data_IF_675659178766
#
_entry.id   IF_675659178766
#
_cell.length_a   1.000
_cell.length_b   1.000
_cell.length_c   1.000
_cell.angle_alpha   90.00
_cell.angle_beta   90.00
_cell.angle_gamma   90.00
#
_symmetry.space_group_name_H-M   'P 1'
#
loop_
_entity.id
_entity.type
_entity.pdbx_description
1 polymer ?
#
# COMPACT_ATOMS: atom_id res chain seq x y z
N UNK A 1 -21.99 17.72 1.22
CA UNK A 1 -21.59 17.42 0.07
C UNK A 1 -20.04 16.70 0.23
N UNK A 2 -19.56 17.04 0.30
CA UNK A 2 -17.61 16.19 0.59
C UNK A 2 -17.39 15.21 1.07
N UNK A 3 -18.29 14.84 1.97
CA UNK A 3 -17.75 13.50 2.30
C UNK A 3 -18.17 12.14 1.41
N UNK A 4 -19.14 12.51 0.73
CA UNK A 4 -19.44 11.30 -0.29
C UNK A 4 -18.86 10.98 -1.42
N UNK A 5 -18.61 12.34 -1.90
CA UNK A 5 -16.95 12.40 -3.05
C UNK A 5 -16.10 12.13 -2.49
N UNK A 6 -15.60 12.02 -1.40
CA UNK A 6 -14.54 11.45 -0.83
C UNK A 6 -14.04 10.29 -0.33
N UNK A 7 -15.70 9.71 0.09
CA UNK A 7 -15.82 7.89 0.16
C UNK A 7 -15.72 7.74 -1.54
N UNK A 8 -16.48 8.15 -2.47
CA UNK A 8 -16.47 7.49 -3.69
C UNK A 8 -15.02 7.66 -4.46
N UNK A 9 -14.25 8.48 -4.06
CA UNK A 9 -12.73 8.82 -4.97
C UNK A 9 -12.08 7.74 -3.85
N UNK A 10 -11.92 7.67 -2.92
CA UNK A 10 -11.50 6.80 -1.68
C UNK A 10 -11.26 5.39 -2.53
N UNK A 11 -12.42 4.60 -2.67
CA UNK A 11 -13.23 3.36 -3.07
C UNK A 11 -12.33 3.64 -4.47
N UNK A 12 -12.62 4.48 -5.34
CA UNK A 12 -11.71 4.25 -6.83
C UNK A 12 -10.56 4.24 -6.31
N UNK A 13 -9.88 4.87 -5.60
CA UNK A 13 -7.75 4.59 -5.27
C UNK A 13 -7.67 3.50 -4.84
N UNK A 14 -8.73 3.01 -4.51
CA UNK A 14 -8.45 1.37 -3.58
C UNK A 14 -8.16 0.52 -4.54
N UNK A 15 -9.15 0.40 -5.70
CA UNK A 15 -9.83 -0.52 -6.82
C UNK A 15 -8.50 -0.39 -8.23
N UNK A 16 -8.04 0.77 -7.91
CA UNK A 16 -7.22 1.43 -9.12
C UNK A 16 -5.66 0.54 -8.41
N UNK A 17 -4.90 -0.36 -9.51
CA UNK A 17 -3.85 -1.25 -9.14
C UNK A 17 -2.45 -0.14 -9.58
N UNK A 18 -2.95 1.00 -10.53
CA UNK A 18 -2.45 1.72 -11.28
C UNK A 18 -2.21 3.44 -10.23
N UNK A 19 -2.74 3.29 -9.06
CA UNK A 19 -2.48 4.12 -8.23
C UNK A 19 -1.89 4.02 -7.38
N UNK A 20 -1.06 5.60 -7.28
CA UNK A 20 0.75 5.77 -6.50
C UNK A 20 0.06 7.11 -5.78
N UNK A 21 1.26 7.45 -4.38
CA UNK A 21 1.47 8.50 -4.11
C UNK A 21 1.65 9.59 -4.84
N UNK A 22 1.06 10.93 -3.72
CA UNK A 22 1.22 12.07 -4.17
C UNK A 22 2.70 12.01 -4.51
N UNK A 23 3.39 12.72 -5.82
CA UNK A 23 4.59 12.67 -5.77
C UNK A 23 5.33 11.51 -6.51
N UNK A 24 5.21 10.72 -6.46
CA UNK A 24 5.24 9.29 -7.12
C UNK A 24 5.24 9.16 -8.90
N UNK A 25 6.64 9.39 -8.90
CA UNK A 25 6.68 9.56 -10.64
C UNK A 25 7.47 8.88 -11.08
N UNK A 26 7.38 7.18 -11.70
CA UNK A 26 8.63 6.37 -11.86
C UNK A 26 9.52 6.43 -13.16
N UNK A 27 8.72 7.22 -13.77
CA UNK A 27 9.27 7.61 -15.90
C UNK A 27 10.13 8.56 -15.43
N UNK A 28 10.54 9.62 -13.97
CA UNK A 28 11.89 10.16 -13.83
C UNK A 28 12.47 10.01 -12.62
N UNK A 29 11.76 8.91 -11.58
CA UNK A 29 12.36 8.23 -10.68
C UNK A 29 13.64 8.25 -10.24
N UNK A 30 14.88 8.40 -10.13
CA UNK A 30 16.32 8.27 -9.86
C UNK A 30 15.98 6.96 -8.86
N UNK A 31 17.42 6.24 -8.68
CA UNK A 31 17.53 5.02 -7.62
C UNK A 31 17.08 5.26 -6.48
N UNK A 32 17.38 6.28 -6.13
CA UNK A 32 17.85 6.85 -4.41
C UNK A 32 15.88 7.02 -4.68
N UNK A 33 15.56 7.46 -4.98
CA UNK A 33 13.98 8.17 -5.27
C UNK A 33 13.21 6.55 -5.02
N UNK A 34 13.40 5.41 -5.98
CA UNK A 34 12.83 4.29 -6.06
C UNK A 34 13.22 3.56 -4.83
N UNK A 35 14.19 3.36 -4.20
CA UNK A 35 14.73 2.85 -2.56
C UNK A 35 13.47 3.61 -1.57
N UNK A 36 13.44 5.20 -1.39
CA UNK A 36 12.63 6.14 -0.97
C UNK A 36 11.17 5.44 -0.67
N UNK A 37 10.53 5.44 -1.97
CA UNK A 37 9.27 4.83 -2.12
C UNK A 37 9.03 3.65 -1.67
N UNK A 38 10.07 2.73 -2.09
CA UNK A 38 10.10 1.58 -1.93
C UNK A 38 9.79 1.27 -0.06
N UNK A 39 10.74 2.29 0.69
CA UNK A 39 10.84 2.39 2.23
C UNK A 39 9.48 2.99 2.72
N UNK A 40 8.84 3.95 2.35
CA UNK A 40 7.83 4.92 2.21
C UNK A 40 6.44 3.45 2.12
N UNK A 41 6.52 2.42 1.30
CA UNK A 41 5.38 1.58 1.46
C UNK A 41 5.98 0.56 2.01
N UNK A 42 6.88 0.35 2.82
CA UNK A 42 7.02 -0.71 3.62
C UNK A 42 6.40 -0.12 4.95
N UNK A 43 7.06 1.15 5.32
CA UNK A 43 6.21 1.67 6.69
C UNK A 43 4.58 1.52 6.28
N UNK A 44 3.93 1.95 5.48
CA UNK A 44 2.34 1.79 5.08
C UNK A 44 2.01 0.49 5.52
N UNK A 45 2.98 -0.68 5.04
CA UNK A 45 2.65 -2.17 5.33
C UNK A 45 2.22 -2.16 6.84
N UNK A 46 3.36 -1.53 6.98
CA UNK A 46 3.33 -1.81 8.55
C UNK A 46 2.80 -1.42 9.88
N UNK A 47 2.18 -0.12 9.15
CA UNK A 47 1.03 0.62 9.95
C UNK A 47 -0.25 -0.25 10.00
N UNK A 48 -0.50 -0.67 8.76
CA UNK A 48 -1.93 -1.47 8.15
C UNK A 48 -1.65 -2.80 9.05
N UNK A 49 -0.95 -4.04 9.52
CA UNK A 49 -0.05 -4.66 9.79
C UNK A 49 -0.91 -4.55 11.06
N UNK A 50 -0.37 -3.28 11.55
CA UNK A 50 -0.49 -2.77 13.59
C UNK A 50 -2.70 -2.63 13.56
N UNK A 51 -3.04 -1.65 12.83
CA UNK A 51 -4.21 -2.15 12.64
C UNK A 51 -5.10 -3.18 12.43
N UNK A 52 -4.46 -3.88 12.14
CA UNK A 52 -5.33 -5.28 11.46
C UNK A 52 -5.25 -6.35 13.15
N UNK A 53 -3.71 -6.46 13.36
CA UNK A 53 -3.69 -6.58 14.85
C UNK A 53 -4.60 -6.17 15.99
N UNK A 54 -4.92 -5.14 15.97
CA UNK A 54 -6.00 -4.12 16.73
C UNK A 54 -7.03 -4.70 16.77
N UNK A 55 -7.76 -4.58 15.00
CA UNK A 55 -9.11 -4.98 15.15
C UNK A 55 -9.50 -6.60 14.98
N UNK A 56 -8.51 -7.37 15.03
CA UNK A 56 -8.54 -8.81 15.48
C UNK A 56 -8.94 -8.62 16.94
N UNK A 57 -7.72 -8.24 18.05
CA UNK A 57 -8.08 -8.50 18.89
C UNK A 57 -9.20 -7.96 19.69
N UNK A 58 -9.69 -6.44 19.02
CA UNK A 58 -11.29 -5.83 19.02
C UNK A 58 -12.51 -6.98 18.90
N UNK A 59 -12.66 -7.90 18.00
CA UNK A 59 -13.40 -8.53 17.53
C UNK A 59 -13.21 -9.55 18.67
N UNK A 60 -12.22 -10.12 19.04
CA UNK A 60 -12.38 -11.81 19.94
C UNK A 60 -12.56 -10.92 21.35
N UNK A 61 -12.98 -9.85 21.84
CA UNK A 61 -13.25 -9.10 23.13
C UNK A 61 -15.02 -9.08 22.43
N UNK A 62 -15.07 -8.54 21.25
CA UNK A 62 -16.85 -8.32 21.33
C UNK A 62 -17.81 -9.19 21.06
N UNK A 63 -18.82 -8.86 20.97
CA UNK A 63 -19.94 -9.51 21.15
C UNK A 63 -20.24 -9.84 19.37
N UNK A 64 -21.06 -11.14 19.37
CA UNK A 64 -20.84 -11.39 17.86
C UNK A 64 -21.52 -10.30 16.65
N UNK A 65 -22.42 -9.72 16.81
CA UNK A 65 -22.62 -9.25 15.67
C UNK A 65 -21.47 -7.87 15.52
N UNK A 66 -20.89 -7.23 16.55
CA UNK A 66 -19.99 -6.37 16.63
C UNK A 66 -18.76 -7.37 15.89
N UNK A 67 -18.25 -8.53 16.14
CA UNK A 67 -17.39 -9.21 15.64
C UNK A 67 -17.06 -9.59 14.03
N UNK A 68 -18.28 -9.94 13.60
CA UNK A 68 -18.87 -9.92 12.34
C UNK A 68 -18.53 -9.28 11.80
N UNK A 69 -19.24 -7.73 11.84
CA UNK A 69 -18.93 -6.25 11.34
C UNK A 69 -17.60 -5.94 11.40
N UNK A 70 -16.36 -6.04 12.33
CA UNK A 70 -15.56 -5.47 12.23
C UNK A 70 -14.57 -6.93 11.01
N UNK A 71 -14.84 -7.81 11.06
CA UNK A 71 -14.01 -8.71 10.25
C UNK A 71 -14.61 -8.93 9.02
N UNK A 72 -16.07 -8.73 8.16
CA UNK A 72 -16.40 -8.62 7.30
C UNK A 72 -16.45 -6.90 6.70
N UNK A 73 -16.08 -6.05 7.36
CA UNK A 73 -15.76 -4.53 6.87
C UNK A 73 -14.38 -3.87 6.93
N UNK A 74 -13.34 -3.83 8.01
CA UNK A 74 -12.37 -3.30 8.74
C UNK A 74 -11.43 -4.18 8.18
N UNK A 75 -11.50 -5.89 8.32
CA UNK A 75 -10.32 -6.40 8.33
C UNK A 75 -9.90 -6.35 6.61
N UNK A 76 -11.11 -6.70 6.10
CA UNK A 76 -10.82 -7.05 4.68
C UNK A 76 -10.46 -5.82 3.81
N UNK A 77 -11.09 -4.26 4.62
CA UNK A 77 -10.68 -3.36 3.55
C UNK A 77 -9.24 -3.01 4.10
N UNK A 78 -8.69 -3.11 4.91
CA UNK A 78 -6.78 -3.30 5.48
C UNK A 78 -6.06 -4.21 4.44
N UNK A 79 -6.82 -5.63 4.85
CA UNK A 79 -5.84 -6.36 4.01
C UNK A 79 -5.85 -6.00 2.38
N UNK A 80 -7.09 -5.33 2.01
CA UNK A 80 -7.00 -4.98 0.65
C UNK A 80 -5.82 -3.70 0.03
N UNK A 81 -5.99 -2.85 1.34
CA UNK A 81 -5.04 -1.53 1.25
C UNK A 81 -3.57 -2.33 1.36
N UNK A 82 -2.94 -3.10 2.18
CA UNK A 82 -1.57 -3.49 2.90
C UNK A 82 -1.46 -4.42 1.49
N UNK A 83 -1.98 -5.44 0.94
CA UNK A 83 -1.53 -6.05 -0.63
C UNK A 83 -1.55 -5.42 -1.85
N UNK A 84 -2.31 -4.15 -1.44
CA UNK A 84 -1.99 -3.04 -2.83
C UNK A 84 -0.55 -2.28 -2.53
N UNK A 85 -0.26 -2.16 -0.92
CA UNK A 85 1.37 -1.68 -0.74
C UNK A 85 2.37 -2.25 -1.18
N UNK A 86 2.27 -3.74 -0.79
CA UNK A 86 3.17 -4.65 -0.54
C UNK A 86 3.20 -4.83 -2.18
N UNK A 87 2.33 -5.26 -3.58
CA UNK A 87 2.59 -4.87 -4.96
C UNK A 87 3.49 -3.61 -5.88
N UNK A 88 3.13 -2.21 -4.94
CA UNK A 88 3.86 -1.35 -4.59
C UNK A 88 5.15 -1.08 -4.44
N UNK A 89 5.35 -1.41 -3.08
CA UNK A 89 6.94 -1.37 -2.71
C UNK A 89 7.68 -2.71 -3.51
N UNK A 90 7.37 -4.04 -3.88
CA UNK A 90 8.07 -5.04 -4.94
C UNK A 90 8.12 -4.06 -5.79
N UNK A 91 7.08 -3.23 -6.90
CA UNK A 91 7.42 -2.65 -7.86
C UNK A 91 8.87 -1.91 -7.85
N UNK A 92 8.74 -0.87 -6.37
CA UNK A 92 9.93 -0.30 -6.89
C UNK A 92 11.57 -0.51 -5.85
N UNK A 93 10.97 -2.06 -5.13
CA UNK A 93 12.32 -2.92 -5.10
C UNK A 93 12.92 -3.28 -6.56
N UNK A 94 12.40 -3.82 -7.33
CA UNK A 94 12.25 -4.53 -8.90
C UNK A 94 13.26 -3.35 -9.30
N UNK A 95 12.19 -2.12 -9.50
CA UNK A 95 13.08 -1.03 -10.30
C UNK A 95 14.56 -0.40 -9.67
N UNK A 96 14.79 -0.36 -8.45
CA UNK A 96 15.86 -0.11 -7.42
C UNK A 96 16.65 -1.19 -8.02
N UNK A 97 16.43 -2.59 -7.72
CA UNK A 97 17.59 -3.11 -9.07
C UNK A 97 18.25 -3.07 -10.31
N UNK A 98 17.45 -3.01 -11.09
CA UNK A 98 17.23 -2.88 -12.36
C UNK A 98 18.51 -1.65 -12.94
N UNK A 99 18.41 -0.65 -12.32
CA UNK A 99 18.57 0.75 -12.20
C UNK A 99 20.00 0.20 -11.65
N UNK A 100 20.36 -0.33 -10.95
CA UNK A 100 22.14 -1.08 -10.53
C UNK A 100 22.50 -1.95 -11.27
N UNK A 101 21.58 -2.70 -11.58
CA UNK A 101 22.30 -3.57 -12.57
C UNK A 101 22.74 -2.91 -14.16
N UNK A 102 22.04 -1.69 -14.65
CA UNK A 102 21.90 -0.79 -15.54
C UNK A 102 23.14 -0.56 -15.90
N UNK A 103 24.27 0.40 -14.58
CA UNK A 103 25.64 0.63 -14.63
C UNK A 103 26.84 -0.07 -14.89
N UNK A 104 26.47 -1.56 -15.40
CA UNK A 104 27.52 -2.55 -15.60
C UNK A 104 27.41 -3.12 -17.10
N UNK A 105 27.10 -2.05 -18.10
CA UNK A 105 26.70 -2.46 -19.43
C UNK A 105 26.64 -1.11 -20.64
N UNK A 106 27.76 -1.01 -20.53
CA UNK A 106 28.39 -0.02 -21.62
C UNK A 106 28.94 -1.24 -22.69
N UNK A 107 28.92 -0.87 -24.05
CA UNK A 107 29.79 -2.09 -24.75
C UNK A 107 30.67 -0.26 -25.19
N UNK A 108 32.19 -1.18 -24.87
CA UNK A 108 33.08 -0.39 -26.03
C UNK A 108 33.06 -0.70 -27.82
#
# INVERSE_FOLDING_TARGET
MQRREAATAFLQRIGDPGYRLQGENPATATREQALHWATTYDDLIKFKHELLELCRRYADQSAPEVARAIRETDVILLELQASRFELKRDYWKIRAAEMQGGRGRAPD
#
